data_IF_788181096707
#
_entry.id   IF_788181096707
#
_cell.length_a   1.000
_cell.length_b   1.000
_cell.length_c   1.000
_cell.angle_alpha   90.00
_cell.angle_beta   90.00
_cell.angle_gamma   90.00
#
_symmetry.space_group_name_H-M   'P 1'
#
loop_
_entity.id
_entity.type
_entity.pdbx_description
1 polymer ?
#
# COMPACT_ATOMS: atom_id res chain seq x y z
N UNK A 1 23.88 33.34 -6.97
CA UNK A 1 23.00 32.30 -6.06
C UNK A 1 22.01 31.53 -7.00
N UNK A 2 22.57 30.78 -7.41
CA UNK A 2 21.63 29.56 -8.34
C UNK A 2 20.80 29.13 -7.78
N UNK A 3 19.04 29.32 -8.32
CA UNK A 3 17.98 28.61 -8.19
C UNK A 3 18.11 26.98 -8.45
N UNK A 4 17.78 26.35 -7.25
CA UNK A 4 17.96 25.03 -6.77
C UNK A 4 16.01 24.53 -7.56
N UNK A 5 16.85 23.90 -8.65
CA UNK A 5 15.70 23.46 -9.77
C UNK A 5 14.57 22.44 -8.45
N UNK A 6 13.56 23.13 -8.56
CA UNK A 6 12.48 22.21 -7.66
C UNK A 6 11.37 21.30 -8.43
N UNK A 7 12.15 20.20 -8.62
CA UNK A 7 11.80 19.01 -9.66
C UNK A 7 11.82 17.90 -9.04
N UNK A 8 11.55 18.10 -7.41
CA UNK A 8 10.80 16.30 -7.02
C UNK A 8 9.33 16.86 -7.08
N UNK A 9 9.17 16.40 -8.68
CA UNK A 9 7.54 16.26 -8.44
C UNK A 9 7.72 14.59 -7.95
N UNK A 10 7.17 14.59 -6.50
CA UNK A 10 7.27 13.97 -5.79
C UNK A 10 6.23 12.59 -5.75
N UNK A 11 6.76 11.74 -5.18
CA UNK A 11 5.94 9.94 -5.60
C UNK A 11 4.19 11.07 -4.85
N UNK A 12 4.65 11.32 -3.74
CA UNK A 12 3.31 12.14 -2.85
C UNK A 12 2.70 12.88 -4.03
N UNK A 13 3.11 13.04 -4.82
CA UNK A 13 2.21 14.40 -5.65
C UNK A 13 1.26 13.11 -6.76
N UNK A 14 1.67 12.55 -7.25
CA UNK A 14 1.50 12.08 -8.01
C UNK A 14 0.20 9.94 -7.30
N UNK A 15 0.94 10.05 -6.19
CA UNK A 15 0.19 8.83 -5.12
C UNK A 15 0.22 9.71 -3.77
N UNK A 16 -0.78 10.57 -3.37
CA UNK A 16 -1.02 10.94 -2.20
C UNK A 16 -1.59 9.66 -0.96
N UNK A 17 -0.87 9.67 0.10
CA UNK A 17 -1.52 8.81 1.01
C UNK A 17 -2.62 8.76 1.34
N UNK A 18 -3.34 9.84 1.95
CA UNK A 18 -4.66 10.43 1.85
C UNK A 18 -5.72 9.03 0.51
N UNK A 19 -5.03 9.18 -0.27
CA UNK A 19 -5.80 8.46 -1.77
C UNK A 19 -5.79 7.08 -1.07
N UNK A 20 -4.15 6.31 -0.89
CA UNK A 20 -4.06 4.99 -0.78
C UNK A 20 -4.90 4.18 0.56
N UNK A 21 -4.63 5.42 1.19
CA UNK A 21 -5.54 5.20 2.86
C UNK A 21 -7.10 5.38 2.46
N UNK A 22 -7.66 6.23 1.83
CA UNK A 22 -9.36 6.11 1.44
C UNK A 22 -9.86 4.69 0.98
N UNK A 23 -8.83 4.58 -0.52
CA UNK A 23 -8.86 2.71 -1.02
C UNK A 23 -8.67 1.43 -0.06
N UNK A 24 -7.87 1.33 0.73
CA UNK A 24 -7.66 0.47 1.66
C UNK A 24 -8.87 0.43 2.80
N UNK A 25 -9.41 1.69 2.99
CA UNK A 25 -10.23 1.81 4.24
C UNK A 25 -12.08 1.46 3.47
N UNK A 26 -11.87 1.64 1.88
CA UNK A 26 -12.94 1.63 1.22
C UNK A 26 -13.11 -0.22 1.05
N UNK A 27 -12.10 -0.60 0.75
CA UNK A 27 -11.93 -2.33 0.72
C UNK A 27 -12.02 -2.93 2.05
N UNK A 28 -11.78 -2.34 3.43
CA UNK A 28 -11.46 -3.44 4.20
C UNK A 28 -12.96 -2.84 5.14
N UNK A 29 -13.66 -2.26 5.15
CA UNK A 29 -14.52 -1.41 5.94
C UNK A 29 -15.35 -1.67 5.24
N UNK A 30 -15.83 -1.37 4.01
CA UNK A 30 -17.17 -1.18 3.03
C UNK A 30 -17.37 -2.48 2.71
N UNK A 31 -16.05 -3.02 1.80
CA UNK A 31 -16.50 -4.45 0.86
C UNK A 31 -16.60 -5.19 1.76
N UNK A 32 -14.99 -5.53 2.56
CA UNK A 32 -14.78 -7.07 2.76
C UNK A 32 -15.48 -7.03 4.59
N UNK A 33 -16.23 -5.84 4.77
CA UNK A 33 -17.06 -5.62 5.82
C UNK A 33 -15.68 -5.92 7.39
N UNK A 34 -14.78 -5.99 7.14
CA UNK A 34 -13.36 -6.29 8.18
C UNK A 34 -13.27 -7.51 8.30
N UNK A 35 -13.27 -8.43 7.30
CA UNK A 35 -13.27 -9.75 6.64
C UNK A 35 -12.21 -9.77 5.74
N UNK A 36 -10.90 -10.30 5.97
CA UNK A 36 -10.69 -10.89 4.95
C UNK A 36 -10.01 -12.27 5.00
N UNK A 37 -10.24 -13.34 3.71
CA UNK A 37 -9.93 -14.62 3.20
C UNK A 37 -8.50 -14.66 3.54
N UNK A 38 -7.73 -15.54 4.28
CA UNK A 38 -6.24 -15.26 4.13
C UNK A 38 -5.89 -16.69 3.90
N UNK A 39 -4.75 -17.07 3.65
CA UNK A 39 -4.48 -18.46 3.49
C UNK A 39 -4.55 -19.22 5.20
N UNK A 40 -3.91 -18.78 6.04
CA UNK A 40 -4.02 -19.22 7.38
C UNK A 40 -5.48 -19.05 8.02
N UNK A 41 -6.32 -18.50 7.24
CA UNK A 41 -7.61 -18.35 7.32
C UNK A 41 -8.91 -17.04 7.49
N UNK A 42 -9.44 -16.93 8.26
CA UNK A 42 -10.65 -16.01 7.96
C UNK A 42 -9.74 -14.95 9.01
N UNK A 43 -9.06 -13.75 8.87
CA UNK A 43 -8.58 -12.47 9.45
C UNK A 43 -9.87 -11.62 9.60
N UNK A 44 -10.18 -10.99 10.62
CA UNK A 44 -11.40 -9.79 11.51
C UNK A 44 -10.36 -8.97 12.14
N UNK A 45 -10.90 -7.90 11.13
CA UNK A 45 -9.91 -6.24 11.05
C UNK A 45 -11.16 -5.56 12.10
N UNK A 46 -10.74 -4.80 13.48
CA UNK A 46 -11.72 -4.24 13.81
C UNK A 46 -12.17 -2.39 13.16
N UNK A 47 -13.08 -2.25 13.32
CA UNK A 47 -13.45 -1.24 12.65
C UNK A 47 -13.11 0.35 13.32
N UNK A 48 -12.29 1.02 12.62
CA UNK A 48 -11.36 2.48 13.07
C UNK A 48 -9.98 2.01 13.84
N UNK A 49 -9.53 0.88 12.74
CA UNK A 49 -8.47 1.24 13.03
C UNK A 49 -7.30 1.84 12.29
N UNK A 50 -5.89 2.20 12.85
CA UNK A 50 -4.89 2.81 11.77
C UNK A 50 -4.22 2.43 10.29
N UNK A 51 -4.25 2.91 9.65
CA UNK A 51 -3.85 2.59 8.34
C UNK A 51 -2.40 3.29 8.19
N UNK A 52 -1.50 2.47 7.67
CA UNK A 52 -0.04 3.47 7.68
C UNK A 52 0.38 3.04 5.98
N UNK A 53 0.82 3.88 5.44
CA UNK A 53 1.57 3.78 4.28
C UNK A 53 2.81 3.64 4.49
N UNK A 54 3.39 2.24 3.96
CA UNK A 54 4.65 2.12 4.39
C UNK A 54 6.18 2.27 3.73
N UNK A 55 5.40 2.02 2.20
CA UNK A 55 5.99 2.50 1.02
C UNK A 55 5.22 2.47 0.28
N UNK A 56 5.91 3.13 -1.15
CA UNK A 56 5.23 4.01 -2.35
C UNK A 56 6.34 3.60 -3.31
N UNK A 57 6.38 2.76 -4.38
CA UNK A 57 7.43 2.95 -5.50
C UNK A 57 6.76 3.16 -7.01
N UNK A 58 7.35 3.88 -7.66
CA UNK A 58 7.02 3.78 -9.00
C UNK A 58 8.07 2.42 -9.95
N UNK A 59 7.13 1.97 -10.39
CA UNK A 59 7.62 0.45 -11.24
C UNK A 59 7.58 0.81 -12.68
N UNK A 60 8.82 1.08 -13.05
CA UNK A 60 8.90 0.98 -14.66
C UNK A 60 9.40 -0.33 -15.39
N UNK A 61 8.17 -0.63 -16.50
CA UNK A 61 8.04 -1.48 -17.16
C UNK A 61 8.91 -2.87 -16.63
N UNK A 62 8.20 -3.53 -15.50
CA UNK A 62 8.94 -4.81 -15.08
C UNK A 62 8.42 -5.70 -16.10
N UNK A 63 9.02 -6.66 -16.93
CA UNK A 63 8.53 -7.72 -17.74
C UNK A 63 7.66 -8.49 -16.97
N UNK A 64 7.35 -8.88 -15.85
CA UNK A 64 7.20 -10.04 -14.88
C UNK A 64 5.76 -9.54 -14.44
N UNK A 65 5.32 -8.02 -14.35
CA UNK A 65 4.26 -7.09 -13.67
C UNK A 65 2.66 -7.26 -14.67
N UNK A 66 3.45 -7.41 -15.97
CA UNK A 66 2.21 -7.33 -16.87
C UNK A 66 1.38 -6.00 -17.45
N UNK A 67 0.99 -4.89 -16.21
CA UNK A 67 0.68 -3.89 -15.74
C UNK A 67 1.46 -2.93 -16.87
N UNK A 68 2.46 -3.29 -17.25
CA UNK A 68 3.65 -2.04 -17.69
C UNK A 68 4.41 -0.68 -16.41
N UNK A 69 4.66 0.53 -16.73
CA UNK A 69 4.91 1.42 -15.49
C UNK A 69 3.19 1.47 -15.37
N UNK A 70 3.90 1.36 -13.85
CA UNK A 70 2.61 1.30 -12.90
C UNK A 70 3.28 2.40 -11.19
N UNK A 71 2.50 2.34 -10.36
CA UNK A 71 2.42 3.06 -8.91
C UNK A 71 2.23 1.23 -8.17
N UNK A 72 2.89 0.83 -7.33
CA UNK A 72 2.90 0.11 -5.77
C UNK A 72 2.93 0.95 -4.78
N UNK A 73 2.07 0.75 -4.06
CA UNK A 73 1.96 1.28 -2.38
C UNK A 73 1.63 0.00 -1.19
N UNK A 74 2.42 0.16 -0.37
CA UNK A 74 2.48 -1.06 0.50
C UNK A 74 1.53 -0.35 1.69
N UNK A 75 0.38 -0.37 2.76
CA UNK A 75 -0.25 -0.55 3.68
C UNK A 75 -0.20 -0.97 4.84
N UNK A 76 0.35 -0.95 6.05
CA UNK A 76 0.23 -1.56 7.03
C UNK A 76 -1.12 -1.38 7.72
N UNK A 77 -1.98 -2.84 7.87
CA UNK A 77 -3.24 -2.29 8.52
C UNK A 77 -2.64 -2.67 10.15
N UNK A 78 -3.70 -1.67 10.92
CA UNK A 78 -3.08 -1.75 12.77
C UNK A 78 -1.83 -0.97 12.44
N UNK A 79 -1.57 -0.37 11.87
CA UNK A 79 -0.02 0.18 11.47
C UNK A 79 1.13 -0.84 11.76
N UNK A 80 2.29 -0.51 11.58
CA UNK A 80 3.67 -1.24 11.56
C UNK A 80 4.19 -1.32 12.82
N UNK A 81 5.35 -2.30 12.97
CA UNK A 81 6.06 -2.30 14.36
C UNK A 81 7.47 -2.85 13.55
N UNK A 82 9.15 -2.44 14.12
CA UNK A 82 9.69 -3.21 13.44
C UNK A 82 10.37 -4.12 14.80
N UNK A 83 10.76 -5.21 13.87
CA UNK A 83 11.35 -6.56 14.72
C UNK A 83 13.08 -5.74 14.80
N UNK A 84 13.71 -7.06 15.98
CA UNK A 84 15.18 -6.88 16.07
C UNK A 84 15.83 -6.99 14.66
N UNK A 85 15.16 -7.53 13.86
CA UNK A 85 15.91 -7.53 12.31
C UNK A 85 15.95 -6.87 11.50
N UNK A 86 14.85 -5.86 11.65
CA UNK A 86 14.72 -4.58 10.69
C UNK A 86 13.91 -4.86 9.72
N UNK A 87 12.67 -6.16 9.99
CA UNK A 87 11.86 -6.28 9.36
C UNK A 87 10.57 -5.78 9.80
N UNK A 88 9.89 -5.13 9.33
CA UNK A 88 8.73 -4.28 9.48
C UNK A 88 6.97 -5.62 9.88
N UNK A 89 6.20 -5.61 10.57
CA UNK A 89 5.41 -6.54 10.53
C UNK A 89 4.39 -5.50 10.70
N UNK A 90 3.58 -5.54 10.19
CA UNK A 90 1.77 -5.57 10.16
C UNK A 90 1.05 -6.21 11.54
N UNK A 91 0.14 -5.49 12.17
CA UNK A 91 -0.32 -5.51 13.46
C UNK A 91 -1.36 -6.76 13.14
N UNK A 92 -2.04 -6.42 11.68
CA UNK A 92 -2.73 -7.43 10.78
C UNK A 92 -2.62 -7.78 9.83
N UNK A 93 -2.36 -6.82 8.70
CA UNK A 93 -2.09 -7.65 7.16
C UNK A 93 -1.11 -6.55 6.79
N UNK A 94 -0.50 -6.58 5.75
CA UNK A 94 0.11 -5.99 4.51
C UNK A 94 -1.00 -5.66 3.37
N UNK A 95 -1.22 -4.83 2.82
CA UNK A 95 -2.00 -4.62 1.38
C UNK A 95 -1.45 -4.00 0.42
N UNK A 96 -0.78 -4.40 -0.62
CA UNK A 96 -0.46 -3.75 -1.97
C UNK A 96 -1.17 -3.80 -2.53
N UNK A 97 -1.28 -2.23 -2.92
CA UNK A 97 -2.19 -1.92 -4.02
C UNK A 97 -1.02 -1.49 -5.62
N UNK A 98 -1.83 -2.04 -6.40
CA UNK A 98 -1.15 -1.49 -7.75
C UNK A 98 -1.82 -0.06 -8.59
N UNK A 99 -1.34 0.71 -8.66
CA UNK A 99 -1.83 1.47 -9.87
C UNK A 99 -1.55 2.08 -10.91
N UNK A 100 -1.97 2.03 -12.09
CA UNK A 100 -1.43 2.96 -13.50
C UNK A 100 -0.86 4.12 -13.10
N UNK A 101 -0.39 4.53 -13.76
CA UNK A 101 0.43 5.74 -14.10
C UNK A 101 -0.02 7.34 -13.66
N UNK A 102 -1.87 7.18 -13.83
CA UNK A 102 -2.54 7.59 -13.53
C UNK A 102 -3.74 8.12 -12.05
N UNK A 103 -2.75 7.28 -11.79
CA UNK A 103 -3.40 7.13 -10.21
C UNK A 103 -4.67 5.94 -10.52
N UNK A 104 -5.63 5.50 -11.05
CA UNK A 104 -5.89 4.37 -10.90
C UNK A 104 -5.92 2.98 -10.35
N UNK A 105 -6.51 2.92 -9.54
CA UNK A 105 -6.26 1.59 -8.86
C UNK A 105 -6.57 0.48 -9.51
N UNK A 106 -5.42 -0.68 -10.18
CA UNK A 106 -6.04 -1.79 -11.28
C UNK A 106 -5.92 -3.13 -10.34
N UNK A 107 -5.24 -3.18 -8.89
CA UNK A 107 -5.53 -4.49 -8.03
C UNK A 107 -5.16 -4.43 -6.78
N UNK A 108 -5.06 -4.94 -6.14
CA UNK A 108 -5.00 -5.10 -4.40
C UNK A 108 -4.72 -6.81 -4.30
N UNK A 109 -3.18 -6.75 -3.14
CA UNK A 109 -3.07 -8.00 -2.67
C UNK A 109 -2.89 -8.22 -1.32
N UNK A 110 -2.85 -9.09 -0.40
CA UNK A 110 -3.00 -9.35 0.81
C UNK A 110 -1.83 -10.29 1.38
N UNK A 111 -0.68 -9.63 2.34
CA UNK A 111 0.53 -10.52 2.55
C UNK A 111 0.59 -10.52 4.00
N UNK A 112 0.17 -11.60 5.18
CA UNK A 112 0.75 -11.71 6.68
C UNK A 112 2.25 -11.12 6.85
N UNK A 113 3.43 -10.94 5.69
CA UNK A 113 4.76 -11.05 6.01
C UNK A 113 4.69 -9.93 5.06
N UNK A 114 6.11 -9.06 5.20
CA UNK A 114 6.43 -7.93 4.23
C UNK A 114 6.56 -8.32 3.13
N UNK A 115 5.69 -7.57 2.26
CA UNK A 115 6.01 -7.90 0.49
C UNK A 115 7.11 -7.26 -0.02
N UNK A 116 7.58 -7.73 -0.70
CA UNK A 116 9.34 -7.71 -1.26
C UNK A 116 9.26 -6.25 -2.02
#
# INVERSE_FOLDING_TARGET
>A
MTLANNYLSDLDSWLPDELVIEDVRRFIEIEAKGKLEMDSGLLVIPAGIVYEVVSKALIKQEPNIGFGSCFRAVVAVGGSTKQSSGILKALFVFVTFWYTISGKLITMDYAEETPL
#
